data_IF_394742006985
#
_entry.id   IF_394742006985
#
_cell.length_a   1.000
_cell.length_b   1.000
_cell.length_c   1.000
_cell.angle_alpha   90.00
_cell.angle_beta   90.00
_cell.angle_gamma   90.00
#
_symmetry.space_group_name_H-M   'P 1'
#
loop_
_entity.id
_entity.type
_entity.pdbx_description
1 polymer ?
#
# COMPACT_ATOMS: atom_id res chain seq x y z
N UNK A 1 -17.41 11.17 -23.82
CA UNK A 1 -17.25 12.23 -22.41
C UNK A 1 -15.80 12.00 -21.92
N UNK A 2 -14.93 13.25 -22.15
CA UNK A 2 -14.15 13.39 -21.75
C UNK A 2 -13.57 13.71 -20.08
N UNK A 3 -13.63 13.31 -19.33
CA UNK A 3 -13.48 13.55 -17.96
C UNK A 3 -11.68 14.39 -18.39
N UNK A 4 -12.17 15.59 -17.72
CA UNK A 4 -10.69 16.26 -17.41
C UNK A 4 -9.61 15.89 -16.39
N UNK A 5 -8.40 16.57 -16.39
CA UNK A 5 -7.75 16.11 -15.50
C UNK A 5 -8.83 16.09 -13.68
N UNK A 6 -8.44 14.76 -13.40
CA UNK A 6 -9.19 15.09 -12.07
C UNK A 6 -8.47 16.02 -11.66
N UNK A 7 -8.79 17.22 -10.52
CA UNK A 7 -7.49 17.79 -9.99
C UNK A 7 -6.90 16.87 -8.93
N UNK A 8 -5.31 17.74 -9.66
CA UNK A 8 -4.23 16.67 -8.66
C UNK A 8 -4.30 17.11 -6.96
N UNK A 9 -5.40 16.56 -6.45
CA UNK A 9 -5.88 16.52 -4.98
C UNK A 9 -4.80 16.21 -4.42
N UNK A 10 -4.20 17.05 -3.27
CA UNK A 10 -3.23 17.00 -2.26
C UNK A 10 -3.18 15.57 -1.86
N UNK A 11 -2.38 14.80 -1.81
CA UNK A 11 -2.57 13.60 -0.84
C UNK A 11 -2.22 13.67 -0.05
N UNK A 12 -1.92 13.55 1.67
CA UNK A 12 -1.09 13.41 2.63
C UNK A 12 -0.66 12.25 2.64
N UNK A 13 -0.99 10.67 2.40
CA UNK A 13 -0.05 9.77 2.01
C UNK A 13 0.41 9.28 0.79
N UNK A 14 1.22 8.85 0.28
CA UNK A 14 1.68 8.14 -0.32
C UNK A 14 1.08 7.05 -0.89
N UNK A 15 1.35 6.88 -2.52
CA UNK A 15 0.78 5.59 -3.02
C UNK A 15 0.95 4.39 -2.69
N UNK A 16 2.57 4.69 -2.30
CA UNK A 16 3.27 2.90 -1.48
C UNK A 16 2.43 3.13 -0.39
N UNK A 17 2.09 4.07 0.56
CA UNK A 17 1.38 3.97 1.74
C UNK A 17 -0.29 3.12 1.46
N UNK A 18 -0.96 4.31 0.41
CA UNK A 18 -2.15 3.62 -0.06
C UNK A 18 -1.92 1.87 -0.60
N UNK A 19 -1.21 1.70 -1.27
CA UNK A 19 -1.22 -0.02 -1.64
C UNK A 19 -0.78 -0.68 -0.39
N UNK A 20 -0.36 -0.49 0.74
CA UNK A 20 -0.12 -1.09 1.59
C UNK A 20 -1.31 -1.00 2.98
N UNK A 21 -1.86 -0.26 2.68
CA UNK A 21 -3.25 -0.61 3.43
C UNK A 21 -4.36 -1.34 2.73
N UNK A 22 -4.23 -1.23 1.11
CA UNK A 22 -5.01 -2.23 0.54
C UNK A 22 -4.71 -3.49 0.55
N UNK A 23 -3.39 -3.78 0.82
CA UNK A 23 -2.78 -5.13 1.30
C UNK A 23 -3.86 -5.57 2.54
N UNK A 24 -3.06 -4.56 3.61
CA UNK A 24 -3.32 -4.91 4.91
C UNK A 24 -5.17 -5.41 4.88
N UNK A 25 -5.88 -4.28 4.21
CA UNK A 25 -7.40 -5.03 3.95
C UNK A 25 -7.61 -6.48 3.31
N UNK A 26 -7.13 -7.09 2.34
CA UNK A 26 -7.09 -7.57 1.49
C UNK A 26 -5.96 -8.67 1.03
N UNK A 27 -5.42 -9.49 2.19
CA UNK A 27 -3.91 -9.64 1.43
C UNK A 27 -4.20 -10.58 -0.27
N UNK A 28 -5.39 -11.12 -0.36
CA UNK A 28 -5.31 -11.81 -1.53
C UNK A 28 -5.85 -10.68 -2.98
N UNK A 29 -5.71 -9.14 -2.68
CA UNK A 29 -6.00 -8.41 -3.65
C UNK A 29 -5.26 -8.46 -5.00
N UNK A 30 -6.62 -8.57 -5.98
CA UNK A 30 -5.60 -8.04 -7.34
C UNK A 30 -4.58 -7.15 -7.69
N UNK A 31 -3.71 -7.12 -8.22
CA UNK A 31 -3.46 -5.40 -8.35
C UNK A 31 -4.06 -4.61 -9.32
N UNK A 32 -4.87 -5.49 -10.56
CA UNK A 32 -5.60 -4.50 -11.22
C UNK A 32 -6.78 -3.92 -9.52
N UNK A 33 -6.97 -4.06 -9.02
CA UNK A 33 -8.07 -4.01 -7.85
C UNK A 33 -7.47 -2.91 -7.02
N UNK A 34 -5.84 -3.13 -6.59
CA UNK A 34 -5.22 -2.57 -6.67
C UNK A 34 -5.31 -0.92 -6.84
N UNK A 35 -4.58 -1.36 -8.25
CA UNK A 35 -4.57 -0.37 -9.28
C UNK A 35 -5.44 0.99 -9.28
N UNK A 36 -6.97 0.45 -9.58
CA UNK A 36 -8.31 1.12 -9.50
C UNK A 36 -8.53 1.67 -8.06
N UNK A 37 -8.34 1.21 -6.82
CA UNK A 37 -8.46 1.46 -5.38
C UNK A 37 -7.11 2.74 -5.11
N UNK A 38 -6.09 2.75 -6.09
CA UNK A 38 -5.58 3.72 -5.28
C UNK A 38 -5.13 5.00 -6.49
N UNK A 39 -6.38 5.13 -8.03
CA UNK A 39 -5.65 5.93 -8.76
C UNK A 39 -4.70 5.71 -9.37
N UNK A 40 -4.11 4.31 -9.57
CA UNK A 40 -2.73 4.92 -10.55
C UNK A 40 -2.99 3.66 -11.82
N UNK A 41 -2.07 3.25 -12.68
CA UNK A 41 -2.02 2.84 -14.02
C UNK A 41 -1.75 1.35 -13.20
N UNK A 42 -1.92 0.05 -13.81
CA UNK A 42 -1.79 -1.31 -13.33
C UNK A 42 0.00 -1.26 -13.42
N UNK A 43 0.39 -0.98 -14.49
CA UNK A 43 2.53 -1.22 -14.06
C UNK A 43 2.56 -0.22 -13.03
N UNK A 44 2.20 1.07 -12.39
CA UNK A 44 2.88 1.88 -11.15
C UNK A 44 2.73 0.91 -10.21
N UNK A 45 1.62 -0.27 -10.04
CA UNK A 45 0.64 -0.63 -8.96
C UNK A 45 1.79 -1.88 -9.16
N UNK A 46 1.40 -2.62 -10.06
CA UNK A 46 3.14 -3.61 -10.12
C UNK A 46 4.56 -2.91 -9.28
N UNK A 47 5.01 -1.61 -10.10
CA UNK A 47 6.23 -1.26 -9.59
C UNK A 47 6.22 -1.40 -8.17
N UNK A 48 5.22 -0.66 -7.82
CA UNK A 48 4.84 0.07 -5.82
C UNK A 48 5.50 -1.32 -5.30
N UNK A 49 4.29 -2.62 -5.46
CA UNK A 49 4.64 -3.77 -5.03
C UNK A 49 5.87 -3.99 -5.19
N UNK A 50 6.62 -4.39 -6.47
CA UNK A 50 8.04 -4.34 -6.05
C UNK A 50 8.78 -3.63 -5.49
N UNK A 51 8.91 -2.99 -5.49
CA UNK A 51 9.78 -1.76 -4.57
C UNK A 51 9.72 -2.22 -3.40
N UNK A 52 8.23 -2.48 -2.47
CA UNK A 52 8.09 -2.79 -1.31
C UNK A 52 8.62 -4.19 -1.09
N UNK A 53 8.10 -5.17 -2.16
CA UNK A 53 8.96 -6.05 -1.74
C UNK A 53 10.23 -5.71 -1.47
N UNK A 54 11.23 -5.59 -2.43
CA UNK A 54 12.52 -5.09 -2.63
C UNK A 54 13.08 -5.11 -1.41
N UNK A 55 12.40 -3.78 -0.82
CA UNK A 55 12.09 -2.97 0.60
C UNK A 55 12.10 -4.12 1.48
N UNK A 56 11.65 -5.48 1.28
CA UNK A 56 11.11 -6.59 2.57
C UNK A 56 9.89 -5.75 3.32
N UNK A 57 9.17 -4.77 2.97
CA UNK A 57 7.94 -4.10 3.69
C UNK A 57 6.83 -5.56 3.32
N UNK A 58 6.99 -6.14 1.73
CA UNK A 58 6.22 -6.86 1.52
C UNK A 58 6.55 -8.63 0.75
N UNK A 59 6.13 -9.51 1.38
CA UNK A 59 6.32 -10.62 0.75
C UNK A 59 5.44 -11.14 -0.19
N UNK A 60 5.68 -11.88 -1.07
CA UNK A 60 4.91 -11.94 -2.41
C UNK A 60 4.94 -13.75 -2.60
N UNK A 61 3.98 -14.11 -1.93
CA UNK A 61 3.68 -15.60 -1.79
C UNK A 61 2.58 -16.18 -3.33
N UNK A 62 3.06 -17.40 -4.02
CA UNK A 62 2.18 -17.29 -4.91
C UNK A 62 1.85 -19.14 -4.70
N UNK A 63 0.08 -18.77 -4.66
CA UNK A 63 -1.26 -19.37 -4.26
C UNK A 63 -1.66 -19.95 -5.80
N UNK A 64 -0.91 -21.14 -6.23
CA UNK A 64 -1.80 -21.41 -7.77
C UNK A 64 -1.48 -20.05 -8.72
N UNK A 65 -2.98 -19.91 -8.99
CA UNK A 65 -3.22 -19.16 -10.30
C UNK A 65 -2.54 -17.31 -9.63
N UNK A 66 -2.88 -17.49 -8.04
CA UNK A 66 -2.98 -15.68 -7.45
C UNK A 66 -1.69 -15.80 -6.57
N UNK A 67 -1.66 -14.26 -6.02
CA UNK A 67 -0.46 -13.98 -5.58
C UNK A 67 -1.28 -13.40 -4.24
N UNK A 68 -1.00 -13.88 -3.27
CA UNK A 68 -1.08 -13.36 -1.92
C UNK A 68 0.02 -12.75 -1.23
N UNK A 69 -0.53 -11.60 -0.71
CA UNK A 69 0.77 -10.58 0.31
C UNK A 69 0.67 -10.30 1.50
N UNK A 70 1.46 -10.39 2.37
CA UNK A 70 1.82 -10.56 3.28
C UNK A 70 2.85 -9.10 4.09
N UNK A 71 2.69 -8.37 4.76
CA UNK A 71 2.72 -7.18 5.12
C UNK A 71 3.98 -7.62 6.21
N UNK A 72 5.15 -7.18 6.25
CA UNK A 72 6.31 -7.08 7.29
C UNK A 72 5.43 -6.03 8.44
N UNK A 73 5.30 -6.22 9.56
CA UNK A 73 4.38 -5.35 10.09
C UNK A 73 5.82 -4.71 11.03
N UNK A 74 6.72 -5.40 11.68
CA UNK A 74 7.74 -5.01 12.36
C UNK A 74 8.89 -4.49 11.54
N UNK A 75 8.46 -4.01 10.16
CA UNK A 75 9.80 -3.10 9.30
C UNK A 75 9.80 -2.13 10.07
N UNK A 76 10.87 -1.39 10.09
CA UNK A 76 11.39 0.33 10.82
C UNK A 76 10.75 1.06 10.13
N UNK A 77 10.47 2.36 9.83
CA UNK A 77 9.95 3.58 9.17
C UNK A 77 11.20 3.98 9.17
N UNK A 78 12.29 3.57 7.88
CA UNK A 78 13.77 4.19 8.14
C UNK A 78 13.91 5.26 7.04
N UNK A 79 13.17 6.17 7.11
CA UNK A 79 13.15 7.83 6.03
C UNK A 79 13.76 8.64 7.46
N UNK A 80 13.56 8.88 8.12
CA UNK A 80 13.45 10.34 9.08
C UNK A 80 13.64 10.25 10.80
N UNK A 81 14.42 10.76 11.19
CA UNK A 81 14.61 10.83 12.82
C UNK A 81 13.60 10.44 13.67
N UNK A 82 12.51 11.73 13.00
CA UNK A 82 11.04 11.36 13.53
C UNK A 82 9.98 10.23 13.58
N UNK A 83 10.84 9.38 12.67
CA UNK A 83 10.18 7.89 12.45
C UNK A 83 10.82 6.63 12.96
N UNK A 84 12.25 6.88 13.57
CA UNK A 84 12.63 6.00 14.60
C UNK A 84 11.63 5.52 15.67
N UNK A 85 11.99 4.51 15.57
CA UNK A 85 11.28 3.39 16.71
C UNK A 85 9.87 3.39 16.51
N UNK A 86 9.42 4.09 15.14
CA UNK A 86 8.14 3.27 14.74
C UNK A 86 8.21 2.24 13.69
N UNK A 87 7.36 1.22 13.60
CA UNK A 87 7.16 0.22 12.70
C UNK A 87 5.72 0.50 11.70
N UNK A 88 5.79 -0.08 10.40
CA UNK A 88 4.44 0.16 9.39
C UNK A 88 3.24 -0.50 10.57
N UNK A 89 3.73 -1.75 10.82
CA UNK A 89 2.21 -1.94 11.45
C UNK A 89 1.14 -0.87 12.47
N UNK A 90 2.13 -0.12 13.31
CA UNK A 90 1.44 1.07 14.17
C UNK A 90 0.93 2.25 13.16
N UNK A 91 1.74 2.75 11.88
CA UNK A 91 1.05 3.22 11.06
C UNK A 91 0.13 2.86 10.52
N UNK A 92 -0.25 1.77 9.90
CA UNK A 92 -1.38 1.14 9.39
C UNK A 92 -2.26 1.06 10.45
N UNK A 93 -2.09 0.76 11.45
CA UNK A 93 -3.69 0.96 12.69
C UNK A 93 -3.90 2.06 12.55
N UNK A 94 -2.92 3.15 12.87
CA UNK A 94 -3.22 4.99 12.88
C UNK A 94 -4.18 4.79 12.29
N UNK A 95 -4.18 4.50 10.28
CA UNK A 95 -4.88 5.15 9.26
C UNK A 95 -6.10 4.00 9.32
N UNK A 96 -5.97 3.29 10.13
CA UNK A 96 -7.34 2.10 10.25
C UNK A 96 -8.19 2.85 11.18
N UNK A 97 -7.73 3.68 11.96
CA UNK A 97 -8.33 4.38 12.82
C UNK A 97 -10.03 5.74 12.18
N UNK A 98 -10.79 4.36 11.57
CA UNK A 98 -12.11 5.03 11.52
C UNK A 98 -13.25 3.85 11.10
N UNK A 99 -13.06 3.38 12.33
CA UNK A 99 -14.58 2.99 13.06
C UNK A 99 -15.19 3.27 14.08
N UNK A 100 -15.86 4.60 13.70
CA UNK A 100 -16.35 4.96 14.57
C UNK A 100 -18.15 4.55 14.10
N UNK A 101 -18.52 3.48 15.21
CA UNK A 101 -20.13 3.52 15.02
C UNK A 101 -20.88 4.40 15.28
#
# INVERSE_FOLDING_TARGET
MSTGPADSSWQFVTNHTQVLLCIARDPDIRVRDIADAVGVTLGSAQRIIADLVDAGYVQRERQGRRNRYLINRDAPMLRHAAQEGHDIGGLLDLLRLAESD
#
